data_IF_675068890173
#
_entry.id   IF_675068890173
#
_cell.length_a   1.000
_cell.length_b   1.000
_cell.length_c   1.000
_cell.angle_alpha   90.00
_cell.angle_beta   90.00
_cell.angle_gamma   90.00
#
_symmetry.space_group_name_H-M   'P 1'
#
loop_
_entity.id
_entity.type
_entity.pdbx_description
1 polymer ?
#
# COMPACT_ATOMS: atom_id res chain seq x y z
N UNK A 1 19.20 6.04 -21.59
CA UNK A 1 18.73 5.94 -19.91
C UNK A 1 19.48 4.34 -20.02
N UNK A 2 19.59 4.18 -18.80
CA UNK A 2 19.58 2.90 -17.95
C UNK A 2 18.00 2.45 -17.76
N UNK A 3 17.83 1.37 -17.84
CA UNK A 3 16.55 1.01 -16.86
C UNK A 3 16.18 1.93 -15.62
N UNK A 4 17.86 2.01 -14.69
CA UNK A 4 17.76 2.23 -13.20
C UNK A 4 17.17 3.88 -13.25
N UNK A 5 17.58 4.76 -14.60
CA UNK A 5 17.48 5.77 -14.70
C UNK A 5 16.20 6.53 -15.04
N UNK A 6 15.21 5.92 -15.38
CA UNK A 6 13.84 6.08 -16.11
C UNK A 6 12.85 7.11 -14.66
N UNK A 7 12.78 7.93 -15.48
CA UNK A 7 11.87 8.81 -14.42
C UNK A 7 10.57 7.86 -13.66
N UNK A 8 10.19 8.16 -12.41
CA UNK A 8 9.02 7.40 -12.11
C UNK A 8 7.87 8.62 -11.36
N UNK A 9 7.12 8.80 -12.07
CA UNK A 9 5.58 9.61 -11.53
C UNK A 9 4.94 9.28 -10.17
N UNK A 10 4.89 10.08 -9.04
CA UNK A 10 3.68 9.60 -8.07
C UNK A 10 2.64 10.89 -8.91
N UNK A 11 1.09 9.71 -8.92
CA UNK A 11 0.27 10.21 -8.65
C UNK A 11 -0.72 10.20 -7.61
N UNK A 12 -1.70 11.12 -7.68
CA UNK A 12 -3.09 10.74 -6.74
C UNK A 12 -3.63 9.62 -7.65
N UNK A 13 -4.81 8.79 -7.69
CA UNK A 13 -5.43 8.40 -8.09
C UNK A 13 -7.05 8.34 -8.17
N UNK A 14 -7.72 8.30 -8.88
CA UNK A 14 -9.18 8.52 -8.83
C UNK A 14 -10.32 7.36 -9.03
N UNK A 15 -11.17 7.65 -8.73
CA UNK A 15 -12.30 6.78 -9.32
C UNK A 15 -12.05 5.51 -10.27
N UNK A 16 -11.76 6.59 -11.48
CA UNK A 16 -11.43 6.19 -13.10
C UNK A 16 -10.39 4.98 -13.28
N UNK A 17 -9.46 5.09 -12.29
CA UNK A 17 -8.39 4.46 -11.89
C UNK A 17 -8.55 3.07 -11.04
N UNK A 18 -9.31 3.43 -10.32
CA UNK A 18 -9.24 2.19 -9.41
C UNK A 18 -9.14 0.84 -10.22
N UNK A 19 -10.14 0.09 -11.20
CA UNK A 19 -9.56 -0.53 -11.86
C UNK A 19 -8.67 -1.42 -11.91
N UNK A 20 -7.66 -0.53 -12.64
CA UNK A 20 -6.41 -0.88 -12.75
C UNK A 20 -5.64 -1.13 -11.85
N UNK A 21 -6.49 -0.06 -10.59
CA UNK A 21 -5.04 -0.19 -9.70
C UNK A 21 -5.10 -1.35 -8.86
N UNK A 22 -6.52 -1.72 -8.74
CA UNK A 22 -6.97 -2.95 -7.57
C UNK A 22 -6.00 -4.42 -8.68
N UNK A 23 -6.48 -4.29 -10.09
CA UNK A 23 -6.12 -5.50 -10.55
C UNK A 23 -4.70 -5.50 -10.78
N UNK A 24 -4.08 -4.33 -10.77
CA UNK A 24 -2.57 -4.36 -10.39
C UNK A 24 -2.08 -5.35 -8.71
N UNK A 25 -2.78 -4.68 -7.80
CA UNK A 25 -2.26 -5.02 -6.81
C UNK A 25 -2.66 -7.00 -6.68
N UNK A 26 -3.74 -6.96 -7.40
CA UNK A 26 -3.83 -8.53 -7.32
C UNK A 26 -2.98 -9.42 -7.96
N UNK A 27 -2.38 -8.80 -8.98
CA UNK A 27 -0.92 -9.42 -9.87
C UNK A 27 0.00 -9.37 -9.22
N UNK A 28 0.71 -8.62 -8.43
CA UNK A 28 1.91 -8.63 -7.81
C UNK A 28 1.59 -9.39 -6.85
N UNK A 29 0.56 -9.68 -5.89
CA UNK A 29 0.35 -10.49 -4.52
C UNK A 29 0.15 -11.48 -5.35
N UNK A 30 -0.21 -11.91 -6.38
CA UNK A 30 -0.86 -13.32 -6.65
C UNK A 30 0.89 -13.89 -7.83
N UNK A 31 1.74 -13.45 -7.58
CA UNK A 31 3.08 -12.97 -8.46
C UNK A 31 4.18 -13.55 -6.88
N UNK A 32 3.78 -12.89 -5.96
CA UNK A 32 4.85 -12.60 -5.19
C UNK A 32 4.17 -13.59 -4.00
N UNK A 33 3.11 -13.51 -3.08
CA UNK A 33 2.56 -13.91 -2.02
C UNK A 33 1.44 -15.19 -2.17
N UNK A 34 0.56 -14.95 -2.65
CA UNK A 34 -0.53 -16.08 -2.87
C UNK A 34 -0.03 -17.70 -2.82
N UNK A 35 1.15 -17.99 -3.36
CA UNK A 35 1.53 -19.34 -3.51
C UNK A 35 2.01 -19.75 -2.32
N UNK A 36 2.55 -19.06 -1.55
CA UNK A 36 2.70 -19.14 0.25
C UNK A 36 1.74 -18.98 1.12
N UNK A 37 0.36 -18.46 0.54
CA UNK A 37 -0.60 -18.66 1.56
C UNK A 37 -1.64 -19.63 1.19
N UNK A 38 -2.14 -19.79 2.34
CA UNK A 38 -3.56 -21.15 2.17
C UNK A 38 -5.10 -20.58 1.22
N UNK A 39 -6.05 -21.27 1.04
CA UNK A 39 -6.64 -20.44 0.39
C UNK A 39 -7.54 -19.25 1.24
N UNK A 40 -7.74 -19.72 2.46
CA UNK A 40 -8.13 -18.42 3.29
C UNK A 40 -7.97 -17.24 3.20
N UNK A 41 -6.67 -17.43 3.36
CA UNK A 41 -5.37 -16.49 3.50
C UNK A 41 -5.84 -15.49 1.89
N UNK A 42 -6.04 -16.39 0.86
CA UNK A 42 -6.10 -15.53 -0.87
C UNK A 42 -7.33 -15.16 -0.72
N UNK A 43 -8.87 -15.87 -0.26
CA UNK A 43 -10.11 -15.42 -0.12
C UNK A 43 -9.92 -13.92 0.60
N UNK A 44 -9.47 -13.75 1.63
CA UNK A 44 -9.39 -12.88 2.20
C UNK A 44 -9.26 -11.31 1.95
N UNK A 45 -7.48 -11.69 1.43
CA UNK A 45 -6.71 -11.15 0.12
C UNK A 45 -7.79 -10.03 -0.61
N UNK A 46 -8.70 -11.37 -1.49
CA UNK A 46 -9.89 -10.74 -2.43
C UNK A 46 -10.58 -10.59 -2.09
N UNK A 47 -11.35 -10.30 -1.13
CA UNK A 47 -12.03 -9.33 -0.71
C UNK A 47 -11.64 -7.94 -0.23
N UNK A 48 -10.53 -7.76 0.52
CA UNK A 48 -10.12 -6.64 0.61
C UNK A 48 -9.87 -5.51 -0.82
N UNK A 49 -9.54 -6.32 -1.95
CA UNK A 49 -9.24 -5.38 -3.43
C UNK A 49 -10.86 -5.73 -3.84
N UNK A 50 -12.03 -6.22 -3.24
CA UNK A 50 -12.69 -6.04 -3.98
C UNK A 50 -13.19 -4.84 -4.58
N UNK A 51 -13.79 -5.02 -5.91
CA UNK A 51 -14.11 -3.33 -6.83
C UNK A 51 -15.46 -2.69 -6.11
N UNK A 52 -16.69 -2.91 -5.74
CA UNK A 52 -17.03 -2.83 -5.02
C UNK A 52 -17.25 -2.03 -3.63
N UNK A 53 -16.61 -2.95 -3.11
CA UNK A 53 -15.94 -2.85 -1.73
C UNK A 53 -15.34 -1.45 -1.55
N UNK A 54 -14.53 -1.51 -2.17
CA UNK A 54 -13.07 -0.30 -2.62
C UNK A 54 -14.09 0.86 -3.26
N UNK A 55 -14.95 0.82 -4.28
CA UNK A 55 -15.49 2.07 -5.25
C UNK A 55 -16.46 2.69 -4.13
N UNK A 56 -16.99 2.36 -3.19
CA UNK A 56 -17.73 2.88 -2.02
C UNK A 56 -16.95 3.74 -1.72
N UNK A 57 -15.73 3.67 -1.02
CA UNK A 57 -14.97 3.70 -0.51
C UNK A 57 -14.42 5.04 -0.91
N UNK A 58 -13.78 5.19 -1.71
CA UNK A 58 -13.49 5.84 -2.99
C UNK A 58 -14.45 7.25 -2.56
N UNK A 59 -15.73 6.75 -3.03
CA UNK A 59 -16.91 7.86 -3.10
C UNK A 59 -17.30 8.10 -2.00
N UNK A 60 -16.75 7.60 -0.79
CA UNK A 60 -17.15 8.01 0.32
C UNK A 60 -15.81 9.08 1.03
N UNK A 61 -14.89 9.12 0.53
CA UNK A 61 -13.34 9.33 0.70
C UNK A 61 -12.86 8.75 1.63
N UNK A 62 -12.89 7.69 2.06
CA UNK A 62 -12.41 7.17 3.20
C UNK A 62 -11.24 5.93 2.16
N UNK A 63 -11.56 5.74 1.18
CA UNK A 63 -10.16 5.32 0.34
C UNK A 63 -9.20 6.19 -0.93
N UNK A 64 -7.91 6.36 -0.31
CA UNK A 64 -7.43 6.93 -1.10
C UNK A 64 -6.63 6.34 -1.57
N UNK A 65 -5.90 6.42 -2.74
CA UNK A 65 -4.93 5.97 -3.76
C UNK A 65 -4.28 6.32 -3.98
N UNK A 66 -2.67 6.10 -4.20
CA UNK A 66 -1.65 6.68 -5.49
C UNK A 66 -1.19 6.00 -6.38
N UNK A 67 -1.06 6.18 -6.92
CA UNK A 67 0.07 5.18 -8.47
C UNK A 67 1.88 5.69 -8.55
N UNK A 68 2.74 5.19 -8.66
CA UNK A 68 3.42 5.29 -9.44
C UNK A 68 3.92 4.79 -10.96
N UNK A 69 4.27 5.54 -12.01
CA UNK A 69 4.36 4.94 -13.00
C UNK A 69 5.54 5.37 -13.61
N UNK A 70 5.94 4.64 -14.59
CA UNK A 70 6.77 4.41 -15.27
C UNK A 70 6.59 4.41 -16.96
N UNK A 71 6.85 5.58 -17.58
CA UNK A 71 6.67 5.79 -18.98
C UNK A 71 5.63 5.42 -19.18
N UNK A 72 4.16 6.08 -18.47
CA UNK A 72 3.27 5.89 -18.53
C UNK A 72 2.27 4.32 -17.81
N UNK A 73 3.05 3.46 -17.24
CA UNK A 73 3.07 2.35 -17.30
C UNK A 73 2.81 2.33 -15.16
N UNK A 74 1.72 1.56 -15.09
CA UNK A 74 1.72 1.59 -13.38
C UNK A 74 2.52 0.47 -12.99
N UNK A 75 3.48 0.90 -11.62
CA UNK A 75 4.04 -0.40 -11.39
C UNK A 75 4.35 -0.01 -9.77
N UNK A 76 3.51 0.61 -9.07
CA UNK A 76 3.32 0.77 -7.92
C UNK A 76 2.00 1.48 -7.15
N UNK A 77 1.47 0.92 -6.29
CA UNK A 77 -0.10 1.58 -5.95
C UNK A 77 0.17 1.15 -4.37
N UNK A 78 -0.09 2.62 -3.82
CA UNK A 78 -0.31 2.95 -2.49
C UNK A 78 -2.16 3.23 -2.20
N UNK A 79 -2.51 2.55 -0.98
CA UNK A 79 -3.95 3.23 -0.33
C UNK A 79 -3.85 3.57 1.06
N UNK A 80 -4.71 4.30 1.18
CA UNK A 80 -4.75 4.41 2.74
C UNK A 80 -6.52 4.35 3.22
N UNK A 81 -6.83 3.80 3.90
CA UNK A 81 -8.05 3.73 4.49
C UNK A 81 -8.49 4.81 5.99
N UNK A 82 -9.16 5.52 5.54
CA UNK A 82 -9.84 6.01 6.72
C UNK A 82 -8.70 7.42 6.76
N UNK A 83 -7.99 7.86 8.00
CA UNK A 83 -7.83 9.20 7.82
C UNK A 83 -5.44 8.33 7.80
N UNK A 84 -5.44 7.60 8.60
CA UNK A 84 -3.97 7.08 8.84
C UNK A 84 -3.91 5.55 8.74
N UNK A 85 -4.99 4.49 8.09
CA UNK A 85 -4.40 3.45 8.03
C UNK A 85 -3.87 2.79 6.55
N UNK A 86 -2.42 2.38 6.41
CA UNK A 86 -2.20 2.18 5.43
C UNK A 86 -2.79 1.02 5.13
N UNK A 87 -3.44 1.04 4.15
CA UNK A 87 -4.16 -0.72 3.74
C UNK A 87 -3.49 -1.38 2.44
N UNK A 88 -2.91 -0.50 1.79
CA UNK A 88 -2.47 -1.33 0.53
C UNK A 88 -0.98 -0.62 -0.27
N UNK A 89 0.40 -1.11 -0.42
CA UNK A 89 1.39 -0.68 -0.28
C UNK A 89 1.87 -1.94 -1.28
N UNK A 90 2.14 -2.07 -3.05
CA UNK A 90 2.44 -2.91 -3.66
C UNK A 90 3.00 -2.46 -5.03
N UNK A 91 4.28 -3.25 -5.49
CA UNK A 91 5.41 -2.52 -6.28
C UNK A 91 5.69 -3.82 -7.07
N UNK A 92 5.55 -3.65 -8.60
CA UNK A 92 5.95 -4.56 -9.39
C UNK A 92 7.65 -5.19 -9.12
N UNK A 93 7.50 -6.49 -8.99
CA UNK A 93 8.69 -7.06 -8.38
C UNK A 93 10.31 -6.12 -9.15
N UNK A 94 9.85 -6.37 -10.47
CA UNK A 94 10.77 -5.69 -11.41
C UNK A 94 11.28 -4.73 -10.94
N UNK A 95 10.59 -3.58 -10.31
CA UNK A 95 10.97 -2.09 -10.05
C UNK A 95 11.33 -2.11 -8.50
N UNK A 96 11.13 -3.08 -7.73
CA UNK A 96 11.64 -3.44 -6.12
C UNK A 96 12.75 -2.83 -6.13
N UNK A 97 13.41 -2.61 -5.18
CA UNK A 97 14.84 -1.41 -4.64
C UNK A 97 15.58 -0.45 -5.33
N UNK A 98 14.30 0.22 -6.19
CA UNK A 98 14.46 1.50 -6.08
C UNK A 98 13.88 2.99 -5.75
N UNK A 99 13.40 2.65 -4.78
CA UNK A 99 12.73 3.13 -3.92
C UNK A 99 11.22 3.60 -3.85
N UNK A 100 10.58 3.25 -5.07
CA UNK A 100 9.31 3.02 -5.80
C UNK A 100 8.38 2.90 -4.15
N UNK A 101 8.32 2.47 -3.20
CA UNK A 101 7.63 1.88 -2.10
C UNK A 101 7.63 2.97 -1.34
N UNK A 102 8.87 3.30 -1.11
CA UNK A 102 9.37 4.69 0.14
C UNK A 102 8.65 6.02 -0.73
N UNK A 103 8.75 6.14 -1.86
CA UNK A 103 8.01 7.14 -2.49
C UNK A 103 6.77 7.50 -2.57
N UNK A 104 5.75 6.01 -2.41
CA UNK A 104 4.37 6.40 -2.56
C UNK A 104 3.86 6.93 -1.18
N UNK A 105 4.52 6.03 0.05
CA UNK A 105 4.65 6.54 1.07
C UNK A 105 4.05 7.79 1.56
N UNK A 106 5.32 7.92 1.15
CA UNK A 106 5.94 9.94 1.49
C UNK A 106 4.92 10.69 0.77
N UNK A 107 4.63 10.19 -0.70
CA UNK A 107 3.31 11.26 -1.32
C UNK A 107 2.24 10.88 -0.77
N UNK A 108 1.91 10.06 0.14
CA UNK A 108 0.44 9.65 0.62
C UNK A 108 0.70 10.33 1.93
N UNK A 109 1.66 10.28 2.73
CA UNK A 109 2.18 11.42 3.88
C UNK A 109 1.60 12.60 4.05
N UNK A 110 2.30 12.73 2.34
CA UNK A 110 2.35 14.66 2.50
C UNK A 110 1.10 14.90 1.79
N UNK A 111 0.58 14.18 1.44
CA UNK A 111 -1.56 14.51 0.90
C UNK A 111 -1.86 14.94 1.95
N UNK A 112 -1.73 13.60 2.85
CA UNK A 112 -2.68 13.73 3.88
C UNK A 112 -2.40 14.57 4.81
N UNK A 113 -1.36 15.21 5.46
CA UNK A 113 -1.17 16.18 6.09
C UNK A 113 -1.78 17.45 5.40
N UNK A 114 -1.43 17.69 4.07
CA UNK A 114 -1.88 19.16 3.32
C UNK A 114 -3.50 18.78 3.80
N UNK A 115 -4.31 17.43 3.58
CA UNK A 115 -5.80 17.66 3.58
C UNK A 115 -6.01 17.86 5.18
N UNK A 116 -5.13 17.66 6.58
CA UNK A 116 -5.39 17.72 7.61
C UNK A 116 -3.73 17.46 8.05
N UNK A 117 -4.02 18.50 8.83
CA UNK A 117 -2.01 18.90 9.41
C UNK A 117 -1.86 18.20 10.80
N UNK A 118 -3.14 17.59 11.66
CA UNK A 118 -3.22 17.21 12.69
C UNK A 118 -2.79 15.48 12.66
N UNK A 119 -2.65 15.11 11.12
CA UNK A 119 -2.77 13.82 11.31
C UNK A 119 -2.32 12.89 12.08
N UNK A 120 -3.03 11.77 12.41
CA UNK A 120 -2.57 11.64 13.93
C UNK A 120 -1.88 9.93 13.18
N UNK A 121 -1.26 9.18 14.39
CA UNK A 121 -0.01 8.26 14.13
C UNK A 121 -0.54 7.13 12.78
N UNK A 122 0.20 7.11 11.75
CA UNK A 122 -0.22 5.55 11.04
C UNK A 122 -0.38 4.25 11.31
N UNK A 123 -0.74 3.81 11.22
CA UNK A 123 -0.68 2.19 11.03
C UNK A 123 -0.82 1.58 10.19
N UNK A 124 0.06 0.37 10.45
CA UNK A 124 -0.01 -0.59 9.33
C UNK A 124 0.07 -1.77 10.25
N UNK A 125 -0.78 -2.86 9.27
CA UNK A 125 -0.83 -4.37 9.91
C UNK A 125 -0.13 -4.82 9.01
N UNK A 126 1.03 -5.01 9.28
CA UNK A 126 2.56 -5.60 8.72
C UNK A 126 2.41 -7.05 8.38
N UNK A 127 2.20 -7.85 7.50
CA UNK A 127 2.48 -9.41 7.86
C UNK A 127 4.35 -9.46 7.86
N UNK A 128 4.43 -10.52 8.07
CA UNK A 128 6.23 -10.71 8.32
C UNK A 128 6.61 -10.27 7.36
N UNK A 129 6.64 -10.67 5.98
CA UNK A 129 7.27 -10.37 5.25
C UNK A 129 7.55 -8.63 4.57
N UNK A 130 6.83 -7.69 5.24
CA UNK A 130 6.98 -6.54 5.20
C UNK A 130 7.10 -5.61 6.60
N UNK A 131 7.54 -6.17 7.50
CA UNK A 131 7.52 -5.71 8.73
C UNK A 131 8.88 -5.10 8.83
N UNK A 132 10.65 -5.63 7.81
CA UNK A 132 11.75 -5.05 7.87
C UNK A 132 11.48 -3.69 7.03
N UNK A 133 10.62 -3.32 5.98
CA UNK A 133 10.00 -2.36 4.81
C UNK A 133 10.05 -1.22 6.27
N UNK A 134 8.32 -1.53 6.85
CA UNK A 134 7.92 -0.43 7.21
C UNK A 134 8.77 -0.19 8.67
N UNK A 135 9.86 -0.66 9.16
CA UNK A 135 10.61 -0.50 10.15
C UNK A 135 11.62 0.39 9.40
N UNK A 136 12.40 0.35 8.62
CA UNK A 136 12.99 1.37 7.98
C UNK A 136 12.51 2.94 7.20
N UNK A 137 11.39 2.64 7.34
CA UNK A 137 10.43 3.83 7.39
C UNK A 137 10.48 4.50 8.76
N UNK A 138 10.25 4.09 9.59
CA UNK A 138 10.59 4.64 10.89
C UNK A 138 9.17 3.98 12.14
N UNK A 139 8.41 3.23 11.33
CA UNK A 139 7.20 2.93 11.76
C UNK A 139 8.24 1.30 13.34
N UNK A 140 7.49 1.96 14.52
CA UNK A 140 7.54 0.72 15.37
C UNK A 140 6.47 0.28 15.67
N UNK A 141 6.78 -1.68 15.82
CA UNK A 141 5.86 -2.30 16.35
C UNK A 141 4.74 -1.78 17.52
N UNK A 142 3.60 -1.98 17.89
CA UNK A 142 3.03 -1.76 19.00
C UNK A 142 2.17 -3.36 19.26
N UNK A 143 2.76 -3.94 20.14
CA UNK A 143 2.52 -5.26 20.40
C UNK A 143 3.09 -6.42 20.26
N UNK A 144 2.68 -7.42 20.47
CA UNK A 144 3.12 -9.16 19.56
C UNK A 144 2.52 -9.42 18.25
N UNK A 145 3.45 -9.91 17.66
CA UNK A 145 2.53 -10.74 16.27
C UNK A 145 1.21 -11.11 16.97
N UNK A 146 0.60 -11.41 15.82
CA UNK A 146 -0.66 -11.44 16.12
C UNK A 146 -1.13 -12.85 14.42
N UNK A 147 -1.87 -14.13 14.63
CA UNK A 147 -2.07 -14.97 13.12
C UNK A 147 -3.47 -14.28 12.75
N UNK A 148 -3.66 -14.02 11.57
CA UNK A 148 -5.04 -14.47 10.71
C UNK A 148 -4.93 -15.01 9.70
N UNK A 149 -6.30 -16.37 9.09
CA UNK A 149 -6.14 -16.93 8.21
C UNK A 149 -4.54 -17.72 7.86
N UNK A 150 -3.32 -17.53 8.45
CA UNK A 150 -2.40 -18.75 8.76
C UNK A 150 -1.15 -17.49 8.37
N UNK A 151 -1.19 -16.38 8.41
CA UNK A 151 -0.85 -15.18 8.24
C UNK A 151 -0.62 -14.53 9.60
N UNK A 152 1.43 -14.43 9.55
CA UNK A 152 1.21 -13.83 10.86
C UNK A 152 1.56 -11.55 10.95
N UNK A 153 0.56 -11.13 11.64
CA UNK A 153 0.77 -9.30 11.54
C UNK A 153 1.44 -9.30 12.66
N UNK A 154 2.13 -8.19 12.23
CA UNK A 154 2.49 -7.09 13.62
C UNK A 154 1.79 -5.45 13.24
N UNK A 155 1.13 -5.03 14.20
CA UNK A 155 0.77 -3.79 14.29
C UNK A 155 1.82 -3.15 14.67
N UNK A 156 2.31 -1.81 13.54
CA UNK A 156 3.09 -1.02 13.61
C UNK A 156 3.02 0.50 13.55
N UNK A 157 2.85 1.76 13.97
CA UNK A 157 2.58 2.87 14.16
C UNK A 157 4.22 3.59 13.81
N UNK A 158 3.66 4.98 12.94
CA UNK A 158 4.36 5.52 12.72
C UNK A 158 4.10 7.12 13.29
N UNK A 159 4.70 7.87 14.10
CA UNK A 159 4.30 9.65 14.51
C UNK A 159 4.99 9.87 13.40
N UNK A 160 4.31 10.67 12.31
CA UNK A 160 4.70 11.96 10.80
C UNK A 160 5.38 13.13 11.51
N UNK A 161 6.43 13.09 11.06
CA UNK A 161 7.01 14.42 11.37
C UNK A 161 6.09 15.59 11.33
N UNK A 162 6.64 16.60 12.12
CA UNK A 162 6.04 17.93 11.55
C UNK A 162 5.99 18.64 10.22
#
# INVERSE_FOLDING_TARGET
MSEHERPVEIRALGMDDLEQALQFVWEVYARTEAHARDDEAVQDFLSKIDFEYCAVRVGDGQLRLWGAFSEEKLIGVCAFLGLNRVYLLYVDPRAQGQGVATRLLKRAVFDSKRHDDTLPRLIVEAPDTAVGFFGKQGFVPVGEPTEDCGVWYTVMELTPEP
#
